data_IF_107623511380
#
_entry.id   IF_107623511380
#
_cell.length_a   1.000
_cell.length_b   1.000
_cell.length_c   1.000
_cell.angle_alpha   90.00
_cell.angle_beta   90.00
_cell.angle_gamma   90.00
#
_symmetry.space_group_name_H-M   'P 1'
#
loop_
_entity.id
_entity.type
_entity.pdbx_description
1 polymer ?
#
# COMPACT_ATOMS: atom_id res chain seq x y z
N UNK A 1 -17.39 -7.69 10.23
CA UNK A 1 -16.83 -6.73 9.33
C UNK A 1 -15.28 -6.17 9.52
N UNK A 2 -14.07 -6.24 9.57
CA UNK A 2 -13.20 -5.43 9.71
C UNK A 2 -13.24 -4.33 9.46
N UNK A 3 -12.51 -3.35 10.72
CA UNK A 3 -12.90 -1.70 10.31
C UNK A 3 -10.92 -1.33 9.76
N UNK A 4 -11.45 -0.83 9.20
CA UNK A 4 -10.44 0.17 8.24
C UNK A 4 -9.35 0.71 8.95
N UNK A 5 -7.53 0.16 8.65
CA UNK A 5 -7.28 1.15 9.54
C UNK A 5 -6.46 1.95 8.44
N UNK A 6 -6.83 3.32 8.43
CA UNK A 6 -5.81 4.62 8.62
C UNK A 6 -4.38 4.22 8.21
N UNK A 7 -4.22 4.12 9.29
CA UNK A 7 -3.07 4.38 9.35
C UNK A 7 -1.95 3.21 7.93
N UNK A 8 -2.60 1.96 8.07
CA UNK A 8 -1.78 0.70 7.14
C UNK A 8 -2.51 1.30 5.96
N UNK A 9 -3.61 1.54 5.46
CA UNK A 9 -3.58 2.29 4.42
C UNK A 9 -3.05 3.29 4.02
N UNK A 10 -2.60 4.41 4.68
CA UNK A 10 -1.73 5.46 4.31
C UNK A 10 -0.64 5.01 4.14
N UNK A 11 0.20 3.70 4.60
CA UNK A 11 1.53 3.69 4.42
C UNK A 11 1.45 2.72 3.00
N UNK A 12 0.30 1.85 2.52
CA UNK A 12 0.20 1.21 1.53
C UNK A 12 0.70 2.21 0.42
N UNK A 13 -0.38 3.44 0.53
CA UNK A 13 -0.55 4.36 -0.16
C UNK A 13 1.14 4.77 -0.58
N UNK A 14 1.83 5.08 0.02
CA UNK A 14 3.15 5.78 0.28
C UNK A 14 4.20 4.64 -0.55
N UNK A 15 4.11 3.73 -0.24
CA UNK A 15 4.44 2.45 -0.88
C UNK A 15 4.41 2.27 -2.44
N UNK A 16 2.77 2.68 -2.99
CA UNK A 16 2.54 3.34 -4.48
C UNK A 16 3.37 4.16 -4.47
N UNK A 17 3.01 5.07 -3.93
CA UNK A 17 3.45 6.58 -4.20
C UNK A 17 5.40 6.72 -4.74
N UNK A 18 5.79 6.08 -3.89
CA UNK A 18 6.97 5.54 -4.03
C UNK A 18 7.58 4.80 -5.10
N UNK A 19 6.61 3.62 -5.45
CA UNK A 19 6.81 2.68 -6.90
C UNK A 19 5.99 2.81 -7.54
N UNK A 20 5.63 3.64 -8.13
CA UNK A 20 4.62 3.92 -9.15
C UNK A 20 4.85 3.12 -10.36
N UNK A 21 5.70 2.51 -10.95
CA UNK A 21 5.99 1.79 -12.51
C UNK A 21 6.17 0.16 -11.64
N UNK A 22 5.07 -0.53 -10.24
CA UNK A 22 5.23 -1.69 -10.00
C UNK A 22 4.54 -2.63 -11.20
N UNK A 23 5.28 -3.41 -11.63
CA UNK A 23 4.66 -4.23 -12.66
C UNK A 23 3.55 -5.75 -12.36
N UNK A 24 3.42 -5.82 -10.85
CA UNK A 24 2.45 -6.34 -10.40
C UNK A 24 1.93 -5.96 -8.99
N UNK A 25 0.93 -6.95 -8.94
CA UNK A 25 0.32 -6.43 -7.05
C UNK A 25 1.02 -6.79 -5.95
N UNK A 26 1.78 -6.00 -5.06
CA UNK A 26 2.60 -6.79 -4.37
C UNK A 26 2.07 -7.50 -3.21
N UNK A 27 2.34 -8.42 -2.89
CA UNK A 27 1.58 -9.34 -1.54
C UNK A 27 2.14 -9.07 -0.18
N UNK A 28 1.96 -8.66 0.96
CA UNK A 28 2.06 -8.58 2.15
C UNK A 28 3.74 -8.23 2.34
N UNK A 29 4.22 -9.54 2.30
CA UNK A 29 5.61 -9.55 2.83
C UNK A 29 6.61 -8.62 1.75
N UNK A 30 6.56 -8.56 -0.12
CA UNK A 30 6.32 -7.72 -1.04
C UNK A 30 6.68 -6.78 -0.46
N UNK A 31 5.36 -5.85 0.52
CA UNK A 31 5.41 -4.31 1.10
C UNK A 31 5.58 -4.21 1.96
N UNK A 32 6.65 -5.52 2.90
CA UNK A 32 7.24 -4.89 4.18
C UNK A 32 8.88 -5.38 3.48
N UNK A 33 9.16 -5.72 2.44
CA UNK A 33 10.49 -5.91 1.54
C UNK A 33 10.60 -4.56 1.47
N UNK A 34 9.85 -3.93 0.15
CA UNK A 34 9.61 -2.47 0.17
C UNK A 34 10.19 -1.01 1.72
N UNK A 35 9.24 -1.84 2.31
CA UNK A 35 9.24 -0.85 3.58
C UNK A 35 10.88 -0.76 4.09
N UNK A 36 11.11 -2.18 4.51
CA UNK A 36 12.49 -2.13 4.69
C UNK A 36 13.69 -1.16 3.58
N UNK A 37 13.51 -1.87 2.29
CA UNK A 37 14.63 -1.43 1.45
C UNK A 37 14.47 -0.06 1.49
N UNK A 38 13.16 0.95 1.34
CA UNK A 38 12.99 2.53 1.60
C UNK A 38 13.96 2.68 2.98
N UNK A 39 13.64 2.35 3.96
CA UNK A 39 14.57 2.52 5.23
C UNK A 39 16.12 2.49 5.22
N UNK A 40 16.63 1.04 4.62
CA UNK A 40 17.78 1.24 3.92
C UNK A 40 18.56 2.07 3.35
N UNK A 41 17.88 2.79 2.20
CA UNK A 41 18.10 3.83 1.55
C UNK A 41 17.91 4.98 1.92
N UNK A 42 17.27 5.77 2.32
CA UNK A 42 17.06 7.29 2.63
C UNK A 42 16.71 7.51 4.02
N UNK A 43 17.89 8.52 4.30
CA UNK A 43 18.04 8.95 6.10
C UNK A 43 16.41 9.95 6.05
N UNK A 44 15.74 10.13 5.09
CA UNK A 44 14.31 10.52 5.15
C UNK A 44 13.16 9.85 5.23
N UNK A 45 13.20 8.40 5.41
CA UNK A 45 12.42 7.03 6.00
C UNK A 45 11.31 7.80 6.46
N UNK A 46 10.23 7.67 5.68
CA UNK A 46 8.81 7.83 6.25
C UNK A 46 8.50 7.16 7.64
N UNK A 47 8.04 7.54 9.22
CA UNK A 47 8.31 6.93 10.26
C UNK A 47 6.98 5.85 10.09
N UNK A 48 5.47 6.27 9.70
CA UNK A 48 4.59 5.37 9.47
C UNK A 48 4.95 4.19 8.56
N UNK A 49 5.87 4.15 7.37
CA UNK A 49 6.17 3.02 7.16
C UNK A 49 6.74 2.00 7.98
N UNK A 50 6.93 2.11 9.55
CA UNK A 50 7.43 0.87 10.44
C UNK A 50 6.10 0.14 10.56
N UNK A 51 4.83 0.68 10.35
CA UNK A 51 3.83 -0.16 10.86
C UNK A 51 3.48 -1.29 9.65
N UNK A 52 3.79 -1.06 8.86
CA UNK A 52 4.14 -2.24 7.61
C UNK A 52 5.02 -2.85 8.19
N UNK A 53 6.25 -3.07 8.72
CA UNK A 53 7.20 -3.90 9.21
C UNK A 53 6.81 -4.24 10.65
N UNK A 54 6.09 -3.88 11.16
CA UNK A 54 5.21 -4.30 13.23
C UNK A 54 4.09 -5.30 12.87
N UNK A 55 3.03 -5.24 11.29
CA UNK A 55 2.11 -5.68 11.45
C UNK A 55 1.98 -7.10 10.79
N UNK A 56 0.80 -7.88 11.57
CA UNK A 56 0.46 -9.01 10.44
C UNK A 56 0.46 -9.18 8.89
N UNK A 57 0.69 -9.89 8.19
CA UNK A 57 0.38 -10.02 6.79
C UNK A 57 -0.85 -10.21 6.63
N UNK A 58 -2.26 -10.86 7.23
CA UNK A 58 -3.21 -11.10 6.97
C UNK A 58 -4.14 -9.18 7.06
N UNK A 59 -3.48 -8.33 8.00
CA UNK A 59 -3.95 -6.96 8.07
C UNK A 59 -3.14 -6.11 6.94
N UNK A 60 -2.46 -6.17 6.44
CA UNK A 60 -1.50 -5.90 5.13
C UNK A 60 -2.60 -6.01 4.05
N UNK A 61 -3.00 -7.79 3.60
CA UNK A 61 -3.59 -8.32 3.00
C UNK A 61 -4.84 -7.84 2.63
N UNK A 62 -5.58 -7.70 3.75
CA UNK A 62 -7.12 -6.67 3.99
C UNK A 62 -7.06 -5.31 3.34
N UNK A 63 -5.98 -4.22 3.82
CA UNK A 63 -5.99 -3.15 3.15
C UNK A 63 -5.27 -2.96 1.78
N UNK A 64 -4.50 -3.83 1.09
CA UNK A 64 -4.17 -4.43 0.07
C UNK A 64 -5.20 -4.82 -1.13
N UNK A 65 -6.12 -5.34 -0.74
CA UNK A 65 -7.24 -5.42 -1.34
C UNK A 65 -8.45 -4.28 -1.30
N UNK A 66 -8.54 -3.38 -0.28
CA UNK A 66 -9.48 -2.24 -0.39
C UNK A 66 -8.44 -1.16 -1.54
N UNK A 67 -7.09 -0.97 -1.46
CA UNK A 67 -6.61 -0.24 -2.01
C UNK A 67 -6.49 -0.68 -3.20
N UNK A 68 -7.02 -1.67 -3.95
CA UNK A 68 -7.19 -2.33 -5.10
C UNK A 68 -8.14 -1.84 -5.84
N UNK A 69 -9.46 -2.51 -4.83
CA UNK A 69 -11.05 -2.31 -5.16
C UNK A 69 -11.03 -0.89 -5.58
N UNK A 70 -10.70 0.03 -4.14
CA UNK A 70 -10.66 1.53 -4.92
C UNK A 70 -10.19 2.04 -6.09
N UNK A 71 -8.78 1.34 -6.47
CA UNK A 71 -8.53 1.91 -8.22
C UNK A 71 -9.35 1.25 -8.74
N UNK A 72 -9.91 0.01 -8.95
CA UNK A 72 -10.95 -0.30 -10.20
C UNK A 72 -12.25 0.66 -9.77
N UNK A 73 -12.49 1.29 -9.03
CA UNK A 73 -13.88 1.98 -8.84
C UNK A 73 -13.52 3.07 -9.51
N UNK A 74 -11.93 3.65 -9.14
CA UNK A 74 -11.45 5.00 -9.61
C UNK A 74 -11.57 5.12 -11.24
N UNK A 75 -11.26 4.22 -11.75
CA UNK A 75 -10.90 3.83 -13.10
C UNK A 75 -12.33 3.60 -14.12
N UNK A 76 -13.25 3.02 -13.37
CA UNK A 76 -14.01 2.72 -13.49
C UNK A 76 -15.46 4.28 -14.36
N UNK A 77 -15.13 4.68 -12.92
CA UNK A 77 -15.69 6.24 -13.41
C UNK A 77 -15.25 6.91 -14.82
N UNK A 78 -14.13 6.74 -14.93
CA UNK A 78 -13.26 7.66 -15.74
C UNK A 78 -13.45 7.43 -17.47
N UNK A 79 -14.41 6.01 -17.59
CA UNK A 79 -14.65 5.53 -18.65
C UNK A 79 -15.85 5.70 -19.18
N UNK A 80 -16.69 6.50 -18.57
CA UNK A 80 -18.30 6.66 -19.34
C UNK A 80 -18.46 7.88 -19.65
N UNK A 81 -17.41 8.26 -20.09
CA UNK A 81 -18.06 9.89 -20.75
C UNK A 81 -17.06 10.23 -21.95
N UNK A 82 -17.04 8.98 -23.23
CA UNK A 82 -16.95 9.59 -24.02
C UNK A 82 -18.37 8.81 -25.26
#
# INVERSE_FOLDING_TARGET
MKTPNPALASAIHSIYAQFPNLSYRPRPDDVKLLAAFIKSQHADYPPHLDLLLAEDNHFIEGELNRYHHQQTLSTADACETR
#
